data_IF_890674887419
#
_entry.id   IF_890674887419
#
_cell.length_a   1.000
_cell.length_b   1.000
_cell.length_c   1.000
_cell.angle_alpha   90.00
_cell.angle_beta   90.00
_cell.angle_gamma   90.00
#
_symmetry.space_group_name_H-M   'P 1'
#
loop_
_entity.id
_entity.type
_entity.pdbx_description
1 polymer ?
#
# COMPACT_ATOMS: atom_id res chain seq x y z
N UNK A 1 -7.11 -5.07 13.84
CA UNK A 1 -8.60 -5.17 14.49
C UNK A 1 -9.54 -6.01 13.46
N UNK A 2 -10.57 -6.47 14.00
CA UNK A 2 -11.28 -7.58 13.50
C UNK A 2 -12.80 -7.14 14.18
N UNK A 3 -13.69 -7.79 12.76
CA UNK A 3 -15.21 -8.00 12.49
C UNK A 3 -15.53 -7.67 14.00
N UNK A 4 -15.67 -9.26 14.30
CA UNK A 4 -16.44 -9.92 15.54
C UNK A 4 -15.04 -11.25 16.27
N UNK A 5 -14.39 -11.07 15.98
CA UNK A 5 -12.98 -12.17 16.84
C UNK A 5 -13.90 -13.61 16.85
N UNK A 6 -14.41 -13.59 16.04
CA UNK A 6 -15.27 -15.24 16.08
C UNK A 6 -14.99 -16.30 14.86
N UNK A 7 -15.57 -15.29 13.67
CA UNK A 7 -15.32 -15.92 12.60
C UNK A 7 -14.44 -15.91 11.63
N UNK A 8 -13.87 -16.44 10.70
CA UNK A 8 -12.92 -16.24 9.82
C UNK A 8 -13.07 -15.30 8.82
N UNK A 9 -12.12 -13.85 9.09
CA UNK A 9 -12.26 -12.68 7.86
C UNK A 9 -11.29 -12.41 7.42
N UNK A 10 -11.58 -12.08 5.83
CA UNK A 10 -10.19 -11.66 5.07
C UNK A 10 -9.73 -10.71 5.65
N UNK A 11 -8.35 -10.16 5.29
CA UNK A 11 -7.67 -9.23 6.19
C UNK A 11 -7.03 -7.98 5.12
N UNK A 12 -6.40 -7.11 5.48
CA UNK A 12 -5.89 -5.90 4.71
C UNK A 12 -4.67 -5.70 5.46
N UNK A 13 -3.07 -6.19 5.01
CA UNK A 13 -1.69 -5.56 5.76
C UNK A 13 -1.73 -4.16 5.39
N UNK A 14 -2.01 -3.13 6.11
CA UNK A 14 -1.95 -1.33 6.13
C UNK A 14 -0.89 -0.87 6.34
N UNK A 15 -0.32 -0.42 5.82
CA UNK A 15 0.95 0.59 5.74
C UNK A 15 0.77 2.23 5.65
N UNK A 16 0.95 2.63 6.61
CA UNK A 16 1.12 4.24 6.30
C UNK A 16 2.49 5.05 5.33
N UNK A 17 2.21 6.29 5.48
CA UNK A 17 3.04 7.28 4.96
C UNK A 17 4.51 7.65 5.75
N UNK A 18 5.05 8.08 5.39
CA UNK A 18 6.24 8.93 6.29
C UNK A 18 5.84 9.27 7.20
N UNK A 19 6.10 10.02 8.22
CA UNK A 19 5.82 10.96 9.38
C UNK A 19 4.17 11.08 10.21
N UNK A 20 3.81 9.32 9.73
CA UNK A 20 2.67 9.24 10.11
C UNK A 20 2.39 8.25 10.86
N UNK A 21 1.59 7.30 11.44
CA UNK A 21 1.59 6.08 12.24
C UNK A 21 0.07 5.60 12.18
N UNK A 22 0.20 4.00 12.22
CA UNK A 22 -0.98 3.31 12.04
C UNK A 22 -2.60 3.46 12.33
N UNK A 23 -2.46 4.62 13.41
CA UNK A 23 -4.08 4.83 14.45
C UNK A 23 -4.14 6.05 13.33
N UNK A 24 -3.72 6.66 12.65
CA UNK A 24 -4.14 8.03 11.86
C UNK A 24 -5.42 7.45 10.65
N UNK A 25 -5.13 6.17 10.71
CA UNK A 25 -6.15 5.37 10.03
C UNK A 25 -7.52 4.83 10.07
N UNK A 26 -7.51 5.00 11.80
CA UNK A 26 -8.81 4.07 12.05
C UNK A 26 -10.32 4.30 11.59
N UNK A 27 -10.96 5.86 11.03
CA UNK A 27 -11.85 6.01 9.70
C UNK A 27 -11.88 5.04 8.57
N UNK A 28 -10.42 4.77 8.07
CA UNK A 28 -10.40 3.42 7.34
C UNK A 28 -10.71 2.08 7.73
N UNK A 29 -9.86 1.65 8.68
CA UNK A 29 -10.54 0.46 9.09
C UNK A 29 -11.78 0.35 9.12
N UNK A 30 -12.49 1.13 9.76
CA UNK A 30 -14.00 1.13 10.48
C UNK A 30 -14.70 1.03 8.90
N UNK A 31 -14.62 1.17 7.94
CA UNK A 31 -15.03 0.88 7.05
C UNK A 31 -14.98 -0.54 6.19
N UNK A 32 -13.72 -1.02 6.71
CA UNK A 32 -13.36 -2.19 5.92
C UNK A 32 -14.19 -3.12 6.85
N UNK A 33 -13.90 -2.77 8.43
CA UNK A 33 -14.48 -3.71 9.46
C UNK A 33 -16.23 -3.79 8.95
N UNK A 34 -16.78 -3.06 8.41
CA UNK A 34 -18.48 -2.85 8.36
C UNK A 34 -18.15 -3.33 6.71
N UNK A 35 -17.67 -3.53 5.94
CA UNK A 35 -17.86 -3.94 4.60
C UNK A 35 -18.98 -5.14 4.58
N UNK A 36 -19.47 -5.62 3.47
CA UNK A 36 -20.40 -6.99 3.23
C UNK A 36 -20.45 -7.38 1.69
N UNK A 37 -20.40 -8.71 1.72
CA UNK A 37 -20.96 -9.29 0.60
C UNK A 37 -21.17 -10.59 0.79
N UNK A 38 -21.15 -11.10 -0.29
CA UNK A 38 -21.49 -12.78 -0.77
C UNK A 38 -21.25 -13.67 -0.04
N UNK A 39 -19.66 -13.88 0.11
CA UNK A 39 -18.81 -14.17 1.21
C UNK A 39 -18.69 -14.36 2.68
N UNK A 40 -19.43 -12.82 3.03
CA UNK A 40 -19.53 -12.74 4.42
C UNK A 40 -19.02 -11.06 4.70
N UNK A 41 -19.39 -10.91 6.08
CA UNK A 41 -19.32 -9.45 6.49
C UNK A 41 -17.80 -9.48 7.42
N UNK A 42 -17.34 -7.91 6.82
CA UNK A 42 -16.42 -7.38 8.01
C UNK A 42 -14.95 -8.09 6.49
N UNK A 43 -13.82 -7.03 6.61
CA UNK A 43 -12.51 -7.46 6.70
C UNK A 43 -11.55 -6.83 7.38
N UNK A 44 -10.91 -7.56 7.90
CA UNK A 44 -10.07 -7.21 9.21
C UNK A 44 -8.85 -6.18 9.15
N UNK A 45 -8.09 -5.50 9.88
CA UNK A 45 -7.09 -4.27 9.40
C UNK A 45 -5.76 -4.67 10.53
N UNK A 46 -4.62 -5.06 9.73
CA UNK A 46 -3.76 -5.40 9.97
C UNK A 46 -2.91 -3.95 9.94
N UNK A 47 -2.90 -2.98 10.68
CA UNK A 47 -2.27 -1.87 10.70
C UNK A 47 -0.71 -1.94 11.50
N UNK A 48 0.43 -1.96 10.43
CA UNK A 48 1.77 -1.55 11.21
C UNK A 48 2.09 -0.48 11.23
N UNK A 49 3.19 -0.01 12.05
CA UNK A 49 4.17 1.29 11.77
C UNK A 49 5.27 1.11 11.13
N UNK A 50 5.73 1.99 10.54
CA UNK A 50 6.80 1.12 9.54
C UNK A 50 8.04 1.74 10.86
N UNK A 51 9.18 1.16 10.72
CA UNK A 51 10.27 1.54 11.19
C UNK A 51 10.13 2.60 11.61
N UNK A 52 10.48 3.25 13.00
CA UNK A 52 10.99 4.43 13.22
C UNK A 52 9.83 5.53 13.53
N UNK A 53 8.70 4.64 13.38
CA UNK A 53 7.41 5.66 13.39
C UNK A 53 6.69 4.96 14.39
N UNK A 54 5.30 5.98 15.05
CA UNK A 54 4.12 5.46 15.73
C UNK A 54 5.20 5.07 16.73
N UNK A 55 4.25 3.49 17.72
CA UNK A 55 4.67 3.08 18.66
C UNK A 55 6.54 2.67 18.42
N UNK A 56 7.18 2.45 17.49
CA UNK A 56 8.80 2.22 16.85
C UNK A 56 8.93 3.32 16.97
N UNK A 57 8.77 4.73 17.42
CA UNK A 57 9.51 5.81 17.32
C UNK A 57 11.06 5.81 17.54
N UNK A 58 11.74 6.08 16.36
CA UNK A 58 13.23 6.34 16.25
C UNK A 58 13.81 7.60 15.36
N UNK A 59 14.48 8.81 16.11
CA UNK A 59 14.34 10.01 15.66
C UNK A 59 15.38 9.78 14.20
N UNK A 60 16.29 9.00 14.28
CA UNK A 60 17.58 9.08 13.09
C UNK A 60 16.76 8.17 11.92
N UNK A 61 15.50 7.39 12.42
CA UNK A 61 15.21 6.94 11.04
C UNK A 61 13.87 8.03 10.55
N UNK A 62 13.55 8.94 11.20
CA UNK A 62 12.41 10.17 10.70
C UNK A 62 13.32 10.76 9.44
N UNK A 63 14.81 11.01 9.64
CA UNK A 63 14.82 11.89 8.70
C UNK A 63 15.17 11.17 7.08
N UNK A 64 14.56 12.42 6.40
CA UNK A 64 14.83 12.04 5.32
C UNK A 64 16.23 10.98 4.29
N UNK A 65 16.74 11.03 4.56
CA UNK A 65 18.08 10.25 4.22
C UNK A 65 17.85 9.00 4.93
N UNK A 66 17.16 8.53 5.56
CA UNK A 66 16.61 6.96 6.41
C UNK A 66 15.68 6.40 5.58
N UNK A 67 15.20 7.04 4.09
CA UNK A 67 13.25 6.56 3.88
C UNK A 67 14.01 5.31 2.93
N UNK A 68 15.02 5.18 1.97
CA UNK A 68 15.15 3.73 1.74
C UNK A 68 15.74 2.74 2.68
N UNK A 69 16.24 3.01 3.88
CA UNK A 69 16.44 1.87 5.22
C UNK A 69 15.00 1.29 5.51
N UNK A 70 14.28 2.54 5.63
CA UNK A 70 13.26 2.30 6.38
C UNK A 70 12.26 1.64 5.64
N UNK A 71 12.26 1.66 4.48
CA UNK A 71 11.11 0.87 2.93
C UNK A 71 11.98 -0.35 2.91
N UNK A 72 12.92 -0.88 3.27
CA UNK A 72 14.17 -1.81 3.27
C UNK A 72 13.51 -2.91 4.51
N UNK A 73 13.64 -2.49 5.69
CA UNK A 73 13.13 -2.42 6.99
C UNK A 73 11.90 -3.29 6.51
N UNK A 74 10.90 -2.25 6.48
CA UNK A 74 9.45 -3.04 6.14
C UNK A 74 9.08 -3.71 5.62
N UNK A 75 9.95 -3.86 4.28
CA UNK A 75 9.74 -5.11 3.35
C UNK A 75 9.86 -6.49 3.80
N UNK A 76 11.46 -6.40 4.82
CA UNK A 76 11.45 -7.72 5.08
C UNK A 76 10.76 -8.34 6.33
N UNK A 77 10.32 -7.43 6.92
CA UNK A 77 9.14 -7.75 8.26
C UNK A 77 7.77 -7.96 7.31
N UNK A 78 7.15 -8.20 6.15
CA UNK A 78 5.50 -7.92 6.07
C UNK A 78 5.95 -9.86 6.37
N UNK A 79 6.94 -10.49 5.50
CA UNK A 79 6.56 -11.92 5.97
C UNK A 79 6.67 -12.95 7.40
N UNK A 80 7.08 -11.87 8.00
CA UNK A 80 7.00 -12.23 10.03
C UNK A 80 5.39 -11.36 10.38
N UNK A 81 5.23 -10.40 9.25
CA UNK A 81 3.61 -10.01 9.81
C UNK A 81 2.67 -11.40 9.24
N UNK A 82 2.61 -12.14 8.46
CA UNK A 82 2.45 -12.74 7.97
C UNK A 82 2.20 -14.39 8.74
N UNK A 83 3.24 -14.54 9.38
CA UNK A 83 3.63 -15.37 10.58
C UNK A 83 2.68 -15.53 11.29
N UNK A 84 2.79 -13.50 12.19
CA UNK A 84 2.02 -13.23 13.57
C UNK A 84 0.65 -13.59 12.99
N UNK A 85 0.56 -13.37 11.88
CA UNK A 85 -1.23 -13.76 11.67
C UNK A 85 -1.44 -14.99 11.59
N UNK A 86 -0.74 -15.71 11.17
CA UNK A 86 -0.99 -17.27 10.92
C UNK A 86 -0.92 -17.80 12.77
N UNK A 87 -0.33 -17.45 13.25
CA UNK A 87 -0.04 -18.05 15.07
C UNK A 87 -1.29 -18.37 15.51
N UNK A 88 -1.74 -19.65 15.94
CA UNK A 88 -2.66 -20.41 16.98
C UNK A 88 -3.37 -19.96 17.98
N UNK A 89 -2.66 -18.79 18.28
CA UNK A 89 -3.34 -18.04 19.14
C UNK A 89 -4.01 -17.17 18.80
N UNK A 90 -4.59 -16.94 17.87
CA UNK A 90 -5.72 -16.22 16.58
C UNK A 90 -6.64 -17.53 16.69
N UNK A 91 -6.38 -18.64 17.10
CA UNK A 91 -7.74 -19.55 16.66
C UNK A 91 -8.21 -19.56 15.19
N UNK A 92 -7.58 -18.97 14.09
CA UNK A 92 -8.24 -18.64 12.80
C UNK A 92 -9.30 -17.73 12.23
N UNK A 93 -9.38 -17.21 13.30
CA UNK A 93 -10.24 -15.53 13.24
C UNK A 93 -9.51 -15.06 11.90
N UNK A 94 -8.13 -15.42 11.48
CA UNK A 94 -8.29 -14.28 10.13
C UNK A 94 -8.19 -15.53 8.72
N UNK A 95 -8.80 -15.02 7.82
CA UNK A 95 -8.89 -15.96 6.64
C UNK A 95 -7.41 -15.34 5.98
N UNK A 96 -6.12 -16.64 5.98
CA UNK A 96 -4.96 -16.54 4.99
C UNK A 96 -5.12 -16.64 3.72
N UNK A 97 -6.40 -17.15 3.29
CA UNK A 97 -6.37 -17.37 1.87
C UNK A 97 -7.16 -15.99 1.06
N UNK A 98 -7.43 -14.95 2.07
CA UNK A 98 -8.47 -13.88 1.51
C UNK A 98 -7.58 -12.64 1.86
N UNK A 99 -6.04 -12.52 1.74
CA UNK A 99 -5.18 -11.27 2.22
C UNK A 99 -4.99 -10.28 0.91
N UNK A 100 -4.78 -9.16 1.65
CA UNK A 100 -5.21 -7.72 0.81
C UNK A 100 -3.57 -7.01 1.16
N UNK A 101 -2.73 -6.67 0.26
CA UNK A 101 -1.68 -5.79 1.02
C UNK A 101 -2.02 -4.26 0.09
N UNK A 102 -1.84 -3.19 1.52
CA UNK A 102 -1.52 -1.50 0.65
C UNK A 102 -1.25 -0.84 1.07
N UNK A 103 -1.05 0.25 0.99
CA UNK A 103 -0.90 1.69 2.06
C UNK A 103 -0.53 2.94 1.54
N UNK A 104 0.31 3.66 2.15
CA UNK A 104 -0.19 5.17 1.70
C UNK A 104 1.38 5.28 1.38
N UNK A 105 1.75 6.60 0.69
CA UNK A 105 3.24 7.08 0.12
C UNK A 105 4.07 5.99 0.33
N UNK A 106 5.52 5.86 1.39
CA UNK A 106 5.83 4.96 1.14
C UNK A 106 5.45 3.47 1.72
N UNK A 107 4.65 3.50 2.68
CA UNK A 107 3.80 1.78 3.04
C UNK A 107 3.17 1.33 1.63
N UNK A 108 2.78 2.17 0.18
CA UNK A 108 2.74 2.06 -0.95
C UNK A 108 3.58 1.68 -1.48
N UNK A 109 4.34 1.93 -1.66
CA UNK A 109 6.05 1.65 -2.10
C UNK A 109 6.63 0.48 -1.48
N UNK A 110 6.65 -0.28 0.01
CA UNK A 110 6.76 -1.27 0.18
C UNK A 110 5.70 -2.22 -0.33
N UNK A 111 4.46 -1.84 -0.61
CA UNK A 111 3.77 -2.58 -1.08
C UNK A 111 3.85 -2.91 -2.41
N UNK A 112 3.78 -2.55 -3.11
CA UNK A 112 4.60 -2.34 -4.84
C UNK A 112 5.53 -3.66 -4.50
N UNK A 113 6.61 -3.07 -4.20
CA UNK A 113 7.97 -3.79 -3.90
C UNK A 113 7.60 -5.61 -3.48
N UNK A 114 7.04 -5.64 -2.92
CA UNK A 114 6.24 -6.74 -1.99
C UNK A 114 5.61 -7.38 -3.13
N UNK A 115 4.85 -6.94 -3.48
CA UNK A 115 4.36 -7.80 -4.76
C UNK A 115 5.24 -8.33 -6.46
N UNK A 116 6.61 -7.93 -5.95
CA UNK A 116 7.53 -8.19 -6.92
C UNK A 116 8.13 -9.91 -6.44
N UNK A 117 7.62 -10.26 -5.08
CA UNK A 117 8.25 -11.50 -4.54
C UNK A 117 7.51 -12.53 -4.75
N UNK A 118 6.91 -13.76 -4.67
CA UNK A 118 6.08 -14.87 -3.84
C UNK A 118 5.04 -14.75 -2.88
N UNK A 119 4.12 -14.40 -3.11
CA UNK A 119 3.08 -13.67 -2.08
C UNK A 119 1.26 -14.38 -2.03
N UNK A 120 1.04 -14.47 -1.26
CA UNK A 120 -0.39 -14.72 -0.95
C UNK A 120 -1.69 -13.46 -1.52
N UNK A 121 -1.44 -12.51 -1.65
CA UNK A 121 -2.09 -11.24 -1.48
C UNK A 121 -2.92 -11.88 -2.68
N UNK A 122 -4.12 -10.96 -2.31
CA UNK A 122 -5.37 -11.50 -3.98
C UNK A 122 -5.79 -10.06 -4.33
N UNK A 123 -5.62 -9.18 -4.03
CA UNK A 123 -5.77 -7.51 -4.40
C UNK A 123 -4.54 -6.70 -3.56
N UNK A 124 -4.51 -5.53 -3.87
CA UNK A 124 -3.78 -4.57 -3.55
C UNK A 124 -4.12 -2.98 -3.53
N UNK A 125 -4.43 -2.01 -2.84
CA UNK A 125 -4.81 -0.90 -2.42
C UNK A 125 -3.71 0.18 -2.07
N UNK A 126 -3.42 1.32 -2.60
CA UNK A 126 -2.34 2.54 -2.85
C UNK A 126 -2.77 3.73 -3.17
N UNK A 127 -2.44 4.46 -1.97
CA UNK A 127 -2.35 6.04 -2.20
C UNK A 127 -1.49 6.66 -2.14
N UNK A 128 -1.39 7.64 -2.82
CA UNK A 128 -0.25 8.91 -3.55
C UNK A 128 1.40 8.50 -3.02
N UNK A 129 1.34 7.30 -4.00
CA UNK A 129 2.53 7.09 -4.11
C UNK A 129 2.92 5.93 -5.53
N UNK A 130 4.17 6.05 -5.42
CA UNK A 130 4.53 5.33 -6.88
C UNK A 130 5.38 4.11 -6.19
N UNK A 131 6.08 3.13 -7.83
CA UNK A 131 6.73 1.76 -7.73
C UNK A 131 7.67 2.52 -8.11
N UNK A 132 7.99 3.51 -8.89
CA UNK A 132 8.94 4.21 -9.66
C UNK A 132 10.06 4.95 -9.01
N UNK A 133 10.61 4.30 -7.53
CA UNK A 133 11.47 4.99 -6.73
C UNK A 133 12.36 5.22 -7.18
N UNK A 134 13.07 5.01 -7.89
CA UNK A 134 14.42 5.51 -8.37
C UNK A 134 14.14 6.88 -9.36
N UNK A 135 13.03 6.77 -9.99
CA UNK A 135 12.60 8.35 -10.48
C UNK A 135 12.31 9.43 -9.75
N UNK A 136 11.43 9.06 -8.45
CA UNK A 136 11.30 9.78 -7.39
C UNK A 136 12.53 10.67 -6.85
N UNK A 137 13.37 9.84 -6.51
CA UNK A 137 14.49 10.23 -5.79
C UNK A 137 15.84 10.86 -6.78
N UNK A 138 15.81 10.49 -8.24
CA UNK A 138 16.88 10.75 -8.96
C UNK A 138 17.44 12.18 -9.00
N UNK A 139 18.49 12.34 -9.28
CA UNK A 139 19.05 13.72 -9.44
C UNK A 139 18.05 14.87 -9.95
N UNK A 140 17.98 15.66 -9.68
CA UNK A 140 16.87 16.44 -10.18
C UNK A 140 15.28 16.15 -10.16
N UNK A 141 15.11 14.97 -9.17
CA UNK A 141 13.65 14.55 -9.06
C UNK A 141 12.91 15.03 -7.97
N UNK A 142 11.46 14.89 -7.39
CA UNK A 142 10.99 16.16 -6.49
C UNK A 142 11.97 15.27 -4.97
N UNK A 143 12.77 14.47 -5.04
CA UNK A 143 13.24 14.13 -3.71
C UNK A 143 14.75 13.97 -3.67
N UNK A 144 15.50 14.75 -4.13
CA UNK A 144 16.99 14.80 -4.50
C UNK A 144 17.82 14.40 -2.82
N UNK A 145 17.53 13.44 -2.26
CA UNK A 145 17.90 13.14 -1.55
C UNK A 145 19.51 11.98 -1.48
N UNK A 146 20.65 11.79 -1.25
CA UNK A 146 21.55 11.18 -1.48
C UNK A 146 21.09 10.01 -0.80
N UNK A 147 20.85 9.10 -1.78
CA UNK A 147 20.77 7.37 -0.88
C UNK A 147 21.82 6.97 -1.90
N UNK A 148 21.96 5.55 -1.27
CA UNK A 148 22.41 4.49 -1.99
C UNK A 148 22.33 3.65 -2.99
N UNK A 149 22.94 4.10 -4.19
CA UNK A 149 22.35 3.75 -5.59
C UNK A 149 21.77 1.87 -5.22
N UNK A 150 22.63 1.23 -4.90
CA UNK A 150 21.82 -0.29 -5.10
C UNK A 150 21.00 -0.36 -3.79
N UNK A 151 21.00 0.07 -2.79
CA UNK A 151 19.30 0.51 -1.90
C UNK A 151 18.12 0.66 -2.88
N UNK A 152 18.12 2.04 -3.45
CA UNK A 152 17.44 2.60 -4.37
C UNK A 152 16.98 1.35 -5.47
N UNK A 153 17.79 0.86 -6.14
CA UNK A 153 17.68 -0.26 -7.13
C UNK A 153 16.71 -1.72 -6.24
N UNK A 154 17.22 -1.64 -5.33
CA UNK A 154 16.39 -2.92 -4.54
C UNK A 154 14.81 -2.68 -4.35
N UNK A 155 14.59 -1.57 -4.01
CA UNK A 155 13.39 -1.10 -3.50
C UNK A 155 12.66 -0.40 -4.78
N UNK A 156 13.22 -0.46 -5.70
CA UNK A 156 12.23 -0.31 -7.11
C UNK A 156 11.53 -1.14 -7.69
N UNK A 157 10.21 -0.96 -7.83
CA UNK A 157 9.99 -1.80 -8.77
C UNK A 157 9.46 -2.17 -10.13
N UNK A 158 10.21 -1.05 -11.00
CA UNK A 158 10.07 -1.14 -11.81
C UNK A 158 11.43 -2.19 -12.64
N UNK A 159 12.35 -2.31 -11.53
CA UNK A 159 13.28 -2.53 -11.95
C UNK A 159 13.05 -4.51 -11.35
N UNK A 160 12.27 -4.53 -10.70
CA UNK A 160 11.70 -6.11 -10.46
C UNK A 160 10.35 -6.68 -10.70
N UNK A 161 9.99 -5.46 -12.09
CA UNK A 161 8.87 -5.68 -12.71
C UNK A 161 8.38 -6.67 -13.36
N UNK A 162 9.18 -7.45 -13.57
CA UNK A 162 9.81 -9.30 -14.49
C UNK A 162 8.99 -10.11 -13.77
N UNK A 163 8.99 -9.73 -12.18
CA UNK A 163 8.42 -10.91 -11.17
C UNK A 163 7.05 -10.24 -10.68
N UNK A 164 6.58 -9.19 -11.04
CA UNK A 164 5.37 -8.77 -10.27
C UNK A 164 4.17 -9.99 -10.92
N UNK A 165 3.37 -10.34 -9.82
CA UNK A 165 2.70 -11.21 -10.27
C UNK A 165 0.92 -10.29 -10.47
N UNK A 166 0.42 -10.54 -11.79
CA UNK A 166 -1.08 -9.76 -11.87
C UNK A 166 -1.74 -9.75 -10.78
N UNK A 167 -2.38 -9.28 -10.37
CA UNK A 167 -3.46 -8.86 -9.59
C UNK A 167 -4.40 -7.75 -9.77
N UNK A 168 -5.74 -7.67 -8.90
CA UNK A 168 -6.06 -6.21 -8.84
C UNK A 168 -5.33 -5.48 -8.15
N UNK A 169 -5.73 -4.32 -8.68
CA UNK A 169 -4.38 -3.11 -7.82
C UNK A 169 -5.56 -1.85 -8.49
N UNK A 170 -5.97 -1.43 -7.06
CA UNK A 170 -6.56 0.01 -7.35
C UNK A 170 -5.18 0.83 -6.47
N UNK A 171 -5.19 2.08 -7.46
CA UNK A 171 -4.35 3.28 -7.24
C UNK A 171 -5.23 4.59 -6.95
N UNK A 172 -5.08 5.39 -6.00
CA UNK A 172 -5.57 6.66 -5.51
C UNK A 172 -4.85 7.41 -5.52
N UNK A 173 -4.85 8.82 -6.43
CA UNK A 173 -3.58 9.73 -6.29
C UNK A 173 -4.79 10.99 -6.42
N UNK A 174 -3.70 12.23 -5.62
CA UNK A 174 -4.25 13.58 -5.98
C UNK A 174 -3.68 14.17 -7.04
N UNK A 175 -4.23 14.55 -7.88
CA UNK A 175 -4.00 15.39 -9.48
C UNK A 175 -2.25 16.76 -8.99
N UNK A 176 -2.50 16.81 -7.88
CA UNK A 176 -1.76 17.94 -7.50
C UNK A 176 -0.50 17.56 -6.49
N UNK A 177 -0.59 16.11 -6.12
CA UNK A 177 0.43 15.56 -5.21
C UNK A 177 2.04 16.34 -5.54
N UNK A 178 2.23 16.80 -4.59
CA UNK A 178 4.03 17.76 -4.46
C UNK A 178 4.96 16.52 -3.70
N UNK A 179 4.29 15.51 -3.31
CA UNK A 179 5.02 14.71 -2.84
C UNK A 179 6.14 13.48 -3.28
N UNK A 180 4.57 12.94 -3.99
CA UNK A 180 4.68 11.81 -5.08
C UNK A 180 3.90 12.32 -6.49
N UNK A 181 4.83 13.17 -7.26
CA UNK A 181 3.84 13.51 -8.53
C UNK A 181 3.30 12.64 -9.06
N UNK A 182 1.84 12.63 -9.70
CA UNK A 182 1.01 11.93 -10.48
C UNK A 182 1.61 10.99 -11.46
N UNK A 183 2.32 12.08 -12.45
CA UNK A 183 3.11 11.46 -13.38
C UNK A 183 3.89 10.28 -13.01
N UNK A 184 4.69 10.51 -12.27
CA UNK A 184 5.66 8.89 -11.40
C UNK A 184 4.36 7.93 -11.36
N UNK A 185 3.00 8.09 -11.04
CA UNK A 185 2.36 7.38 -11.26
C UNK A 185 2.07 6.55 -11.96
N UNK A 186 1.62 7.49 -13.13
CA UNK A 186 0.87 6.97 -14.29
C UNK A 186 1.97 6.23 -15.22
N UNK A 187 3.13 6.81 -15.17
CA UNK A 187 4.32 6.23 -15.72
C UNK A 187 4.47 5.03 -15.02
N UNK A 188 4.52 4.27 -13.93
CA UNK A 188 4.57 3.40 -13.33
C UNK A 188 3.27 2.25 -13.78
N UNK A 189 2.44 2.80 -13.38
CA UNK A 189 1.08 1.67 -14.17
C UNK A 189 0.82 1.60 -15.11
N UNK A 190 1.35 2.38 -16.26
CA UNK A 190 1.64 2.63 -17.65
C UNK A 190 2.61 1.14 -17.91
N UNK A 191 3.66 0.98 -17.29
CA UNK A 191 4.65 -0.01 -17.39
C UNK A 191 3.85 -1.39 -16.75
N UNK A 192 3.69 -1.28 -15.39
CA UNK A 192 2.80 -2.52 -14.92
C UNK A 192 1.76 -3.02 -15.73
N UNK A 193 0.83 -1.96 -16.45
CA UNK A 193 -0.46 -2.62 -17.40
C UNK A 193 0.70 -3.51 -18.62
N UNK A 194 1.66 -2.96 -19.34
CA UNK A 194 2.37 -2.97 -20.73
C UNK A 194 3.30 -4.88 -19.98
N UNK A 195 3.34 -4.87 -18.45
CA UNK A 195 3.60 -5.77 -18.17
C UNK A 195 2.54 -6.65 -17.52
N UNK A 196 1.50 -7.00 -17.59
CA UNK A 196 0.61 -7.54 -17.11
C UNK A 196 0.27 -8.48 -18.39
N UNK A 197 0.18 -7.42 -20.02
CA UNK A 197 -0.43 -7.74 -21.11
C UNK A 197 1.23 -8.78 -21.60
N UNK A 198 2.55 -8.64 -21.28
CA UNK A 198 3.33 -9.54 -21.44
C UNK A 198 3.05 -10.83 -20.57
N UNK A 199 2.21 -10.85 -19.34
CA UNK A 199 2.47 -11.91 -18.70
C UNK A 199 0.64 -12.89 -18.98
N UNK A 200 0.14 -12.11 -20.31
CA UNK A 200 -1.40 -12.83 -20.04
C UNK A 200 -2.57 -12.57 -19.65
N UNK A 201 -2.25 -11.32 -18.78
CA UNK A 201 -3.40 -11.04 -17.66
C UNK A 201 -3.68 -9.91 -18.40
N UNK A 202 -5.23 -9.62 -17.86
CA UNK A 202 -6.18 -8.12 -18.06
C UNK A 202 -5.51 -6.71 -17.63
N UNK A 203 -4.81 -6.20 -18.28
CA UNK A 203 -4.10 -4.47 -17.95
C UNK A 203 -5.75 -4.01 -16.84
N UNK A 204 -7.05 -3.76 -17.73
CA UNK A 204 -8.15 -3.41 -16.67
C UNK A 204 -8.04 -3.76 -15.08
N UNK A 205 -7.43 -4.79 -14.39
CA UNK A 205 -7.29 -5.32 -13.03
C UNK A 205 -6.61 -3.98 -12.68
N UNK A 206 -5.84 -3.16 -13.49
CA UNK A 206 -5.40 -1.85 -12.49
C UNK A 206 -5.84 -0.48 -12.95
N UNK A 207 -6.43 -0.34 -11.53
CA UNK A 207 -7.38 0.75 -11.66
C UNK A 207 -6.97 1.88 -10.58
N UNK A 208 -6.91 3.42 -12.03
CA UNK A 208 -6.64 4.59 -11.33
C UNK A 208 -7.66 5.57 -10.82
N UNK A 209 -7.76 6.01 -9.71
CA UNK A 209 -8.81 6.92 -9.32
C UNK A 209 -7.85 8.52 -8.96
N UNK A 210 -7.87 9.78 -9.20
CA UNK A 210 -7.65 10.61 -8.88
C UNK A 210 -8.38 11.85 -8.36
N UNK A 211 -8.09 12.59 -8.16
CA UNK A 211 -8.99 13.45 -6.95
C UNK A 211 -8.23 14.96 -7.16
N UNK A 212 -8.99 16.21 -8.27
CA UNK A 212 -8.52 17.41 -8.25
C UNK A 212 -8.53 17.76 -6.95
N UNK A 213 -7.37 19.34 -7.13
CA UNK A 213 -7.74 20.16 -5.40
C UNK A 213 -7.97 19.76 -4.60
N UNK A 214 -7.07 18.27 -3.77
CA UNK A 214 -7.99 17.95 -2.54
C UNK A 214 -7.77 18.72 -1.59
N UNK A 215 -7.29 20.12 -1.17
CA UNK A 215 -7.08 20.69 0.17
C UNK A 215 -5.73 20.22 0.99
N UNK A 216 -5.53 18.98 0.74
CA UNK A 216 -4.73 17.83 2.15
C UNK A 216 -3.35 18.79 2.04
N UNK A 217 -2.69 18.42 2.91
CA UNK A 217 -1.22 18.91 3.05
C UNK A 217 -0.50 18.15 1.82
N UNK A 218 0.42 19.78 1.36
CA UNK A 218 1.05 19.45 0.38
C UNK A 218 0.43 18.73 -1.36
N UNK A 219 -0.90 18.59 -1.09
CA UNK A 219 -2.10 17.82 -1.66
C UNK A 219 -1.49 16.11 -1.63
N UNK A 220 -0.98 15.60 -0.43
CA UNK A 220 -0.34 14.01 -0.41
C UNK A 220 -1.02 13.77 0.61
N UNK A 221 -1.35 14.38 2.12
CA UNK A 221 -1.63 13.74 2.94
C UNK A 221 -3.31 13.47 3.32
N UNK A 222 -3.96 12.67 2.60
CA UNK A 222 -5.31 11.92 2.42
C UNK A 222 -6.28 12.76 2.02
N UNK A 223 -5.96 13.08 1.56
CA UNK A 223 -7.55 13.31 0.07
C UNK A 223 -8.08 14.40 0.70
N UNK A 224 -7.77 15.02 1.57
CA UNK A 224 -8.84 16.69 2.44
C UNK A 224 -10.42 16.17 1.45
N UNK A 225 -10.95 17.81 1.05
CA UNK A 225 -12.24 17.03 0.96
C UNK A 225 -12.95 16.32 0.77
N UNK A 226 -11.99 14.90 -0.61
CA UNK A 226 -12.53 14.04 -0.61
C UNK A 226 -11.74 12.47 -0.25
N UNK A 227 -11.50 13.30 1.49
CA UNK A 227 -10.40 11.98 1.94
C UNK A 227 -11.69 11.03 2.57
N UNK A 228 -13.20 10.93 2.29
CA UNK A 228 -14.43 9.95 2.20
C UNK A 228 -14.80 9.67 1.29
N UNK A 229 -14.64 10.14 -0.01
CA UNK A 229 -14.78 9.26 -1.44
C UNK A 229 -13.99 8.34 -1.65
N UNK A 230 -12.28 8.69 -0.92
CA UNK A 230 -11.31 7.86 -1.36
C UNK A 230 -11.37 6.67 -0.50
N UNK A 231 -12.08 6.78 0.87
CA UNK A 231 -11.93 5.32 1.81
C UNK A 231 -13.07 4.61 1.58
N UNK A 232 -13.86 5.49 1.07
CA UNK A 232 -15.42 4.55 -0.15
C UNK A 232 -15.10 3.83 -0.68
N UNK A 233 -14.28 4.38 -2.05
CA UNK A 233 -13.88 3.52 -2.34
C UNK A 233 -12.61 2.49 -2.62
N UNK A 234 -11.98 2.69 -1.85
CA UNK A 234 -10.67 1.70 -1.40
C UNK A 234 -11.86 0.47 -0.77
N UNK A 235 -12.50 1.26 0.04
CA UNK A 235 -13.28 -0.19 1.12
C UNK A 235 -14.49 -0.72 -0.19
N UNK A 236 -14.96 -0.30 -1.03
CA UNK A 236 -15.68 -0.78 -2.43
C UNK A 236 -14.77 -2.31 -2.57
N UNK A 237 -13.77 -1.23 -3.02
CA UNK A 237 -12.55 -2.43 -4.19
C UNK A 237 -12.23 -3.45 -3.19
N UNK A 238 -12.00 -3.20 -2.13
CA UNK A 238 -11.86 -4.52 -1.19
C UNK A 238 -12.67 -5.35 -0.82
N UNK A 239 -13.75 -5.06 -1.08
CA UNK A 239 -15.38 -5.87 -0.49
C UNK A 239 -15.45 -6.60 -2.12
N UNK A 240 -14.96 -6.05 -3.05
CA UNK A 240 -15.84 -6.91 -4.24
C UNK A 240 -14.42 -8.05 -4.90
N UNK A 241 -13.20 -7.59 -3.90
CA UNK A 241 -11.78 -8.63 -4.13
C UNK A 241 -12.06 -9.71 -2.93
N UNK A 242 -12.48 -9.47 -2.11
CA UNK A 242 -12.41 -10.37 -0.63
C UNK A 242 -13.29 -10.93 -0.18
N UNK A 243 -14.86 -10.32 -0.79
CA UNK A 243 -15.97 -10.36 0.06
C UNK A 243 -17.21 -11.26 -1.11
N UNK A 244 -16.63 -11.13 -2.08
CA UNK A 244 -17.49 -12.03 -3.60
C UNK A 244 -16.82 -13.23 -3.78
#
# INVERSE_FOLDING_TARGET
THPDWISPSPIVIWMHGRTAHKELDAGRYLRWLRASGPRGNGIAACAVDLPGHGERYDRELQHPRATIRVLRQMLGEIDQVLEALADPVWQGVFDLDRVAIGGMSAGGMVSLRRLCEPHPFKCCAIEGTTGWVEALYADGGPWSVEHDPTSLEAMDSVRSMGRFQPLPLLALHAQEDRVVPLGLQEQFLEKLRAHYLRAGADPGLIRLVTYPHTGAPQEHAGFGKFGNDAKNEQAAFLAAQLLN
#
